data_IF_620105592570
#
_entry.id   IF_620105592570
#
_cell.length_a   1.000
_cell.length_b   1.000
_cell.length_c   1.000
_cell.angle_alpha   90.00
_cell.angle_beta   90.00
_cell.angle_gamma   90.00
#
_symmetry.space_group_name_H-M   'P 1'
#
loop_
_entity.id
_entity.type
_entity.pdbx_description
1 polymer ?
#
# COMPACT_ATOMS: atom_id res chain seq x y z
N UNK A 1 -10.45 -24.31 -6.61
CA UNK A 1 -10.46 -23.39 -7.17
C UNK A 1 -9.58 -22.52 -6.28
N UNK A 2 -8.23 -21.56 -7.02
CA UNK A 2 -7.85 -20.67 -5.99
C UNK A 2 -8.61 -19.84 -6.14
N UNK A 3 -8.45 -19.14 -4.75
CA UNK A 3 -8.81 -18.53 -4.22
C UNK A 3 -9.05 -16.94 -4.95
N UNK A 4 -10.48 -15.91 -4.38
CA UNK A 4 -10.38 -14.39 -5.12
C UNK A 4 -9.45 -13.40 -4.42
N UNK A 5 -8.92 -12.92 -5.00
CA UNK A 5 -8.10 -11.51 -4.48
C UNK A 5 -8.07 -10.14 -4.61
N UNK A 6 -8.70 -9.39 -4.31
CA UNK A 6 -9.30 -8.15 -3.89
C UNK A 6 -8.39 -7.40 -3.94
N UNK A 7 -8.08 -6.41 -4.83
CA UNK A 7 -6.90 -5.35 -4.76
C UNK A 7 -7.45 -3.79 -4.64
N UNK A 8 -7.52 -3.15 -3.91
CA UNK A 8 -7.70 -1.93 -3.64
C UNK A 8 -6.21 -1.56 -4.02
N UNK A 9 -6.09 0.45 -4.89
CA UNK A 9 -5.25 0.99 -5.32
C UNK A 9 -5.06 -0.13 -6.49
N UNK A 10 -5.71 -0.72 -7.36
CA UNK A 10 -5.22 -2.00 -8.41
C UNK A 10 -4.19 -0.56 -9.95
N UNK A 11 -4.48 0.67 -9.77
CA UNK A 11 -3.76 1.33 -10.91
C UNK A 11 -2.53 2.08 -10.46
N UNK A 12 -1.99 1.81 -9.58
CA UNK A 12 -1.14 2.59 -8.81
C UNK A 12 0.06 1.29 -9.30
N UNK A 13 0.96 1.81 -9.00
CA UNK A 13 2.35 1.27 -9.12
C UNK A 13 2.62 -0.16 -8.43
N UNK A 14 2.60 -0.61 -7.63
CA UNK A 14 2.08 -1.54 -6.80
C UNK A 14 0.99 -2.52 -7.10
N UNK A 15 -0.30 -1.75 -7.22
CA UNK A 15 -0.90 -2.23 -7.77
C UNK A 15 -1.13 -3.23 -8.57
N UNK A 16 -1.02 -1.94 -9.74
CA UNK A 16 -0.14 -3.19 -11.14
C UNK A 16 0.22 -4.42 -11.10
N UNK A 17 1.53 -4.07 -10.66
CA UNK A 17 2.75 -5.31 -10.76
C UNK A 17 1.60 -6.77 -9.69
N UNK A 18 1.18 -6.26 -8.46
CA UNK A 18 0.29 -7.31 -8.09
C UNK A 18 -0.74 -7.95 -8.57
N UNK A 19 -1.39 -7.38 -9.69
CA UNK A 19 -2.61 -7.62 -10.43
C UNK A 19 -1.75 -8.85 -11.26
N UNK A 20 -0.85 -7.98 -11.95
CA UNK A 20 -0.12 -8.98 -13.20
C UNK A 20 0.67 -10.47 -12.68
N UNK A 21 0.74 -10.04 -11.15
CA UNK A 21 1.61 -11.51 -10.19
C UNK A 21 0.22 -12.33 -10.49
N UNK A 22 -0.76 -12.28 -9.62
CA UNK A 22 -1.88 -13.11 -9.04
C UNK A 22 -2.40 -13.71 -10.39
N UNK A 23 -2.31 -12.47 -11.40
CA UNK A 23 -3.32 -13.21 -12.62
C UNK A 23 -2.37 -14.18 -13.11
N UNK A 24 -1.06 -14.27 -13.06
CA UNK A 24 -0.18 -14.89 -13.68
C UNK A 24 0.11 -16.59 -12.80
N UNK A 25 -0.20 -16.42 -11.49
CA UNK A 25 -0.33 -17.34 -10.66
C UNK A 25 -1.78 -18.48 -10.46
N UNK A 26 -2.77 -17.87 -11.92
CA UNK A 26 -4.16 -18.36 -12.30
C UNK A 26 -5.13 -18.17 -11.02
N UNK A 27 -4.97 -16.99 -10.20
CA UNK A 27 -5.53 -16.53 -9.44
C UNK A 27 -6.89 -15.77 -10.18
N UNK A 28 -7.97 -15.53 -9.25
CA UNK A 28 -9.37 -14.77 -9.98
C UNK A 28 -8.70 -13.26 -9.10
N UNK A 29 -8.49 -12.23 -9.97
CA UNK A 29 -8.27 -10.99 -9.59
C UNK A 29 -9.42 -9.79 -9.36
N UNK A 30 -9.84 -9.33 -8.38
CA UNK A 30 -10.60 -8.09 -8.78
C UNK A 30 -9.76 -6.91 -8.55
N UNK A 31 -9.70 -5.53 -9.22
CA UNK A 31 -9.16 -4.53 -9.19
C UNK A 31 -9.48 -3.30 -8.99
N UNK A 32 -9.49 -2.91 -7.73
CA UNK A 32 -10.52 -1.77 -7.40
C UNK A 32 -9.53 -0.63 -7.68
N UNK A 33 -10.23 0.19 -8.00
CA UNK A 33 -9.34 1.81 -8.62
C UNK A 33 -10.18 2.87 -8.81
N UNK A 34 -10.07 4.09 -8.92
CA UNK A 34 -11.04 5.38 -9.59
C UNK A 34 -11.02 5.09 -10.73
N UNK A 35 -9.72 4.19 -11.85
CA UNK A 35 -9.84 4.31 -13.28
C UNK A 35 -9.23 2.50 -13.58
N UNK A 36 -10.00 2.40 -14.70
CA UNK A 36 -9.71 1.12 -15.55
C UNK A 36 -7.84 1.30 -16.11
N UNK A 37 -7.61 2.59 -15.98
CA UNK A 37 -6.01 2.56 -16.83
C UNK A 37 -4.68 2.09 -16.43
N UNK A 38 -3.94 1.04 -17.04
CA UNK A 38 -3.07 0.48 -16.84
C UNK A 38 -3.36 -0.84 -16.05
N UNK A 39 -4.91 -1.38 -15.64
CA UNK A 39 -4.83 -2.40 -15.31
C UNK A 39 -5.01 -3.64 -16.20
N UNK A 40 -4.44 -4.52 -15.50
CA UNK A 40 -4.55 -5.89 -16.44
C UNK A 40 -6.36 -5.94 -16.88
N UNK A 41 -6.19 -6.23 -18.74
CA UNK A 41 -8.02 -6.78 -18.76
C UNK A 41 -8.17 -8.09 -18.72
N UNK A 42 -7.65 -9.07 -17.74
CA UNK A 42 -7.90 -10.32 -17.38
C UNK A 42 -8.61 -9.86 -15.69
N UNK A 43 -8.00 -8.77 -15.08
CA UNK A 43 -8.78 -9.00 -13.67
C UNK A 43 -10.10 -8.27 -13.74
N UNK A 44 -11.38 -8.86 -13.10
CA UNK A 44 -12.42 -8.02 -13.24
C UNK A 44 -12.18 -6.75 -12.60
N UNK A 45 -12.65 -5.55 -13.39
CA UNK A 45 -11.96 -3.83 -12.55
C UNK A 45 -13.71 -3.68 -12.11
N UNK A 46 -13.20 -3.07 -10.74
CA UNK A 46 -14.85 -2.36 -10.54
C UNK A 46 -13.97 -0.78 -9.84
N UNK A 47 -15.14 0.11 -9.70
CA UNK A 47 -14.74 1.04 -9.75
C UNK A 47 -14.96 1.83 -8.47
N UNK A 48 -13.90 2.28 -7.88
CA UNK A 48 -14.01 2.86 -6.27
C UNK A 48 -13.73 4.62 -6.21
N UNK A 49 -14.30 5.32 -5.73
CA UNK A 49 -13.96 6.87 -5.12
C UNK A 49 -12.57 6.72 -4.25
N UNK A 50 -12.72 5.89 -3.44
CA UNK A 50 -11.32 5.56 -2.34
C UNK A 50 -12.19 5.97 -0.78
N UNK A 51 -13.73 6.33 -0.80
CA UNK A 51 -13.84 6.88 0.87
C UNK A 51 -15.35 6.37 0.75
N UNK A 52 -16.36 5.94 -0.55
CA UNK A 52 -17.86 5.69 0.04
C UNK A 52 -17.79 4.07 0.02
N UNK A 53 -18.51 3.20 0.71
CA UNK A 53 -19.53 1.93 0.27
C UNK A 53 -19.58 1.88 -0.64
N UNK A 54 -19.88 0.51 -1.83
CA UNK A 54 -20.22 0.94 -3.14
C UNK A 54 -20.36 -0.56 -3.70
N UNK A 55 -20.64 -1.26 -4.70
CA UNK A 55 -20.93 -2.42 -5.22
C UNK A 55 -19.99 -3.40 -5.08
N UNK A 56 -18.56 -2.42 -5.04
CA UNK A 56 -17.67 -3.13 -5.05
C UNK A 56 -17.25 -4.21 -3.49
N UNK A 57 -17.79 -3.70 -2.64
CA UNK A 57 -18.05 -4.50 -1.21
C UNK A 57 -18.28 -6.04 -1.40
N UNK A 58 -19.05 -6.25 -2.68
CA UNK A 58 -19.72 -7.92 -2.61
C UNK A 58 -18.52 -8.67 -3.01
N UNK A 59 -17.11 -7.92 -3.65
CA UNK A 59 -16.08 -9.23 -3.96
C UNK A 59 -14.99 -9.21 -2.74
N UNK A 60 -16.06 -8.46 -1.86
CA UNK A 60 -15.36 -9.32 -0.45
C UNK A 60 -15.65 -10.15 -0.09
N UNK A 61 -16.66 -10.84 -0.44
CA UNK A 61 -17.20 -12.18 0.22
C UNK A 61 -16.76 -13.44 -0.17
N UNK A 62 -16.35 -14.19 0.69
CA UNK A 62 -15.64 -15.36 0.42
C UNK A 62 -14.12 -15.17 -0.09
N UNK A 63 -13.46 -14.12 -0.01
CA UNK A 63 -12.06 -13.61 -0.99
C UNK A 63 -10.77 -14.33 0.10
N UNK A 64 -10.25 -14.86 -0.33
CA UNK A 64 -9.24 -15.16 0.04
C UNK A 64 -8.27 -14.28 0.44
N UNK A 65 -7.71 -13.28 0.21
CA UNK A 65 -7.45 -11.96 0.12
C UNK A 65 -7.78 -11.19 -0.04
N UNK A 66 -7.51 -9.63 0.47
CA UNK A 66 -8.05 -8.56 0.11
C UNK A 66 -6.56 -7.99 0.69
N UNK A 67 -6.40 -6.57 -0.11
CA UNK A 67 -4.69 -6.28 -0.23
C UNK A 67 -5.18 -4.40 -0.45
N UNK A 68 -5.01 -3.76 0.47
CA UNK A 68 -4.89 -2.36 0.66
C UNK A 68 -3.78 -1.79 0.21
N UNK A 69 -3.64 -0.60 -1.18
CA UNK A 69 -3.15 -0.07 -1.71
C UNK A 69 -3.16 1.22 -1.61
N UNK A 70 -4.41 1.65 -1.36
CA UNK A 70 -5.48 2.93 -2.00
C UNK A 70 -4.40 4.00 -1.37
N UNK A 71 -4.16 5.01 -1.70
CA UNK A 71 -3.79 6.45 -1.19
C UNK A 71 -3.27 7.24 -2.03
N UNK A 72 -2.73 8.52 -1.66
CA UNK A 72 -2.56 9.87 -2.57
C UNK A 72 -1.13 9.50 -2.73
N UNK A 73 -0.20 9.57 -3.55
CA UNK A 73 1.03 10.10 -3.52
C UNK A 73 1.48 10.79 -3.03
N UNK A 74 3.05 10.33 -2.33
CA UNK A 74 3.65 11.30 -1.25
C UNK A 74 4.58 12.27 -2.22
N UNK A 75 4.50 11.65 -3.36
CA UNK A 75 5.25 12.52 -4.54
C UNK A 75 5.02 13.97 -5.00
N UNK A 76 4.80 14.87 -3.70
CA UNK A 76 3.91 16.33 -4.25
C UNK A 76 4.33 17.03 -3.22
N UNK A 77 3.80 18.45 -3.40
CA UNK A 77 5.03 19.56 -2.25
C UNK A 77 4.29 19.30 -1.28
N UNK A 78 4.38 19.30 0.24
CA UNK A 78 3.58 18.96 1.33
C UNK A 78 2.93 20.11 2.31
N UNK A 79 2.01 21.04 1.22
CA UNK A 79 1.02 21.70 1.61
C UNK A 79 -0.03 21.78 2.66
N UNK A 80 -0.45 22.42 3.22
CA UNK A 80 -1.47 21.69 4.35
C UNK A 80 -2.54 20.78 3.68
N UNK A 81 -2.85 21.20 2.64
CA UNK A 81 -3.91 20.35 1.58
C UNK A 81 -3.16 19.24 1.36
N UNK A 82 -2.56 19.06 0.74
CA UNK A 82 -2.00 17.91 0.25
C UNK A 82 -1.20 16.95 1.80
N UNK A 83 -1.17 17.25 2.58
CA UNK A 83 -0.65 16.63 4.11
C UNK A 83 -2.09 16.32 4.25
N UNK A 84 -3.05 16.55 4.65
CA UNK A 84 -4.46 16.28 5.31
C UNK A 84 -4.73 15.02 3.65
N UNK A 85 -4.59 15.40 2.47
CA UNK A 85 -5.20 14.64 1.85
C UNK A 85 -4.47 13.33 1.34
N UNK A 86 -3.11 13.17 1.68
CA UNK A 86 -2.27 12.25 2.34
C UNK A 86 -2.90 11.17 3.81
N UNK A 87 -3.13 11.79 4.46
CA UNK A 87 -3.52 11.02 5.92
C UNK A 87 -4.82 10.79 5.45
N UNK A 88 -6.02 11.63 4.83
CA UNK A 88 -7.47 10.94 4.47
C UNK A 88 -7.63 9.73 3.41
N UNK A 89 -6.78 10.04 2.66
CA UNK A 89 -7.26 8.93 1.94
C UNK A 89 -6.54 7.49 2.23
N UNK A 90 -5.90 7.37 3.40
CA UNK A 90 -5.13 6.41 3.68
C UNK A 90 -6.30 5.99 5.10
N UNK A 91 -6.42 6.92 5.30
CA UNK A 91 -7.23 6.56 7.08
C UNK A 91 -8.94 6.49 6.37
N UNK A 92 -9.97 7.05 5.45
CA UNK A 92 -10.89 6.94 5.01
C UNK A 92 -11.15 5.39 4.05
N UNK A 93 -10.14 5.51 3.22
CA UNK A 93 -9.70 3.65 2.95
C UNK A 93 -9.85 2.95 3.50
N UNK A 94 -8.85 2.74 4.25
CA UNK A 94 -9.13 2.10 5.54
C UNK A 94 -10.45 1.41 6.04
N UNK A 95 -10.57 2.41 6.11
CA UNK A 95 -12.14 2.40 7.48
C UNK A 95 -12.80 2.24 6.75
N UNK A 96 -13.35 3.02 5.20
CA UNK A 96 -14.57 1.93 4.44
C UNK A 96 -14.27 0.35 3.99
N UNK A 97 -13.21 -0.07 3.77
CA UNK A 97 -12.97 -1.30 3.60
C UNK A 97 -13.24 -2.18 4.45
N UNK A 98 -12.71 -1.86 5.90
CA UNK A 98 -12.91 -2.57 7.38
C UNK A 98 -14.33 -2.85 7.37
N UNK A 99 -15.27 -1.76 6.95
CA UNK A 99 -16.68 -1.63 7.35
C UNK A 99 -17.40 -2.84 6.60
N UNK A 100 -16.98 -2.58 4.95
CA UNK A 100 -17.35 -3.32 4.03
C UNK A 100 -17.47 -5.22 4.68
N UNK A 101 -15.44 -5.29 5.19
CA UNK A 101 -15.61 -6.51 5.76
C UNK A 101 -16.32 -7.06 6.84
N UNK A 102 -16.36 -6.01 7.69
CA UNK A 102 -17.12 -6.51 8.67
C UNK A 102 -18.50 -6.87 8.79
N UNK A 103 -18.92 -6.25 7.60
CA UNK A 103 -20.40 -6.66 7.12
C UNK A 103 -20.54 -7.48 6.37
N UNK A 104 -19.35 -8.34 5.38
CA UNK A 104 -19.91 -9.86 4.67
C UNK A 104 -20.27 -10.96 5.45
N UNK A 105 -21.03 -11.77 5.25
CA UNK A 105 -21.61 -13.27 5.93
C UNK A 105 -20.43 -14.04 5.84
N UNK A 106 -19.47 -14.27 4.48
CA UNK A 106 -18.50 -14.58 4.51
C UNK A 106 -17.21 -13.95 4.35
N UNK A 107 -16.67 -13.27 5.27
CA UNK A 107 -15.73 -12.69 5.55
C UNK A 107 -14.33 -13.17 4.81
N UNK A 108 -13.21 -12.19 4.15
CA UNK A 108 -12.15 -12.80 3.64
C UNK A 108 -10.91 -13.34 4.92
N UNK A 109 -10.32 -14.18 4.34
CA UNK A 109 -9.74 -14.57 5.33
C UNK A 109 -8.47 -13.67 5.88
N UNK A 110 -8.03 -13.61 4.64
CA UNK A 110 -6.32 -12.46 4.69
C UNK A 110 -6.90 -10.68 4.56
N UNK A 111 -6.73 -9.93 5.58
CA UNK A 111 -6.21 -8.25 5.10
C UNK A 111 -5.07 -8.02 5.24
N UNK A 112 -4.75 -7.82 4.30
CA UNK A 112 -3.47 -6.72 4.43
C UNK A 112 -3.70 -5.41 3.85
N UNK A 113 -3.30 -4.61 4.70
CA UNK A 113 -3.19 -3.20 4.98
C UNK A 113 -1.76 -2.43 4.24
N UNK A 114 -1.69 -1.85 3.27
CA UNK A 114 -0.14 -1.36 3.06
C UNK A 114 0.14 -0.01 4.66
N UNK A 115 1.29 -0.13 4.51
CA UNK A 115 1.90 0.79 5.73
C UNK A 115 3.72 1.36 5.04
N UNK A 116 3.97 1.70 6.24
CA UNK A 116 5.76 2.20 5.65
C UNK A 116 6.55 2.13 6.83
N UNK A 117 7.44 1.79 6.18
CA UNK A 117 9.19 1.79 7.28
C UNK A 117 9.46 3.35 7.53
N UNK A 118 8.78 4.08 6.95
CA UNK A 118 9.20 5.69 7.36
C UNK A 118 8.60 5.54 8.71
N UNK A 119 7.60 4.59 9.59
CA UNK A 119 7.13 4.62 10.84
C UNK A 119 8.51 4.50 11.82
N UNK A 120 9.38 3.60 11.63
CA UNK A 120 10.76 3.71 12.44
C UNK A 120 11.79 4.91 12.36
N UNK A 121 12.03 5.61 13.47
CA UNK A 121 13.38 5.93 13.57
C UNK A 121 14.05 5.63 12.57
N UNK A 122 15.14 7.01 12.34
CA UNK A 122 16.41 6.65 11.47
C UNK A 122 17.36 6.28 12.84
N UNK A 123 17.94 5.04 12.44
CA UNK A 123 19.09 4.49 13.46
C UNK A 123 20.04 4.09 12.53
N UNK A 124 21.26 3.85 13.41
CA UNK A 124 22.89 3.78 13.14
C UNK A 124 23.27 2.61 14.01
N UNK A 125 22.69 2.31 15.39
CA UNK A 125 22.80 1.83 15.98
C UNK A 125 22.68 0.35 15.95
N UNK A 126 21.21 -0.06 15.82
CA UNK A 126 20.97 -0.75 15.30
C UNK A 126 19.84 -1.21 14.38
N UNK A 127 19.48 -2.17 13.35
CA UNK A 127 18.37 -2.71 12.93
C UNK A 127 16.92 -2.25 13.48
N UNK A 128 15.75 -1.77 13.04
CA UNK A 128 14.55 -1.77 13.40
C UNK A 128 13.83 -2.88 13.00
N UNK A 129 12.65 -3.11 13.90
CA UNK A 129 11.87 -4.27 13.13
C UNK A 129 10.35 -4.25 14.05
N UNK A 130 9.58 -4.72 13.80
CA UNK A 130 8.40 -5.39 14.54
C UNK A 130 8.40 -5.08 15.82
N UNK A 131 9.23 -6.15 16.51
CA UNK A 131 8.98 -6.53 17.94
C UNK A 131 9.54 -5.34 18.79
N UNK A 132 11.18 -4.39 18.18
CA UNK A 132 11.96 -4.02 19.11
C UNK A 132 12.11 -2.70 18.04
N UNK A 133 11.52 -2.53 17.28
CA UNK A 133 11.68 -1.33 16.57
C UNK A 133 10.98 0.19 17.24
N UNK A 134 11.43 1.36 17.01
CA UNK A 134 10.86 2.82 17.82
C UNK A 134 10.37 3.65 16.49
N UNK A 135 9.26 3.89 16.91
CA UNK A 135 8.66 5.16 15.89
C UNK A 135 10.13 6.17 15.96
N UNK A 136 10.27 6.97 14.93
CA UNK A 136 10.56 8.39 14.44
C UNK A 136 9.52 9.55 14.99
N UNK A 137 9.49 10.56 14.51
CA UNK A 137 9.25 11.92 14.32
C UNK A 137 8.49 12.17 13.09
N UNK A 138 7.39 13.49 13.09
CA UNK A 138 7.13 14.23 11.72
C UNK A 138 6.11 13.43 11.38
N UNK A 139 5.37 14.05 10.01
CA UNK A 139 4.19 14.23 9.32
C UNK A 139 4.38 12.39 9.29
N UNK A 140 5.47 11.63 8.24
CA UNK A 140 5.13 10.80 7.64
C UNK A 140 5.06 9.47 8.72
N UNK A 141 5.52 9.87 10.15
CA UNK A 141 5.16 8.91 11.43
C UNK A 141 4.12 9.48 11.77
N UNK A 142 3.24 10.86 11.89
CA UNK A 142 1.63 11.23 12.28
C UNK A 142 0.89 10.44 11.15
N UNK A 143 1.23 10.25 9.93
CA UNK A 143 0.28 9.44 8.79
C UNK A 143 0.56 7.80 9.10
N UNK A 144 1.65 7.31 9.42
CA UNK A 144 1.53 5.68 9.44
C UNK A 144 1.28 5.72 10.84
N UNK A 145 1.10 6.03 11.54
CA UNK A 145 0.63 5.61 13.08
C UNK A 145 -0.76 5.86 12.94
N UNK A 146 -1.99 6.98 12.21
CA UNK A 146 -3.23 6.83 12.40
C UNK A 146 -3.84 5.72 11.18
N UNK A 147 -3.01 5.98 10.68
CA UNK A 147 -3.25 5.25 9.36
C UNK A 147 -3.35 3.57 10.24
N UNK A 148 -2.36 3.00 10.67
CA UNK A 148 -1.97 1.67 11.42
C UNK A 148 -3.22 1.46 12.63
N UNK A 149 -3.31 2.95 13.01
CA UNK A 149 -4.51 2.90 14.21
C UNK A 149 -5.69 2.90 13.56
N UNK A 150 -5.86 3.43 12.53
CA UNK A 150 -7.30 2.97 12.12
C UNK A 150 -7.39 1.58 11.60
N UNK A 151 -6.15 0.77 10.93
CA UNK A 151 -6.55 -0.83 10.65
C UNK A 151 -6.79 -1.64 11.78
N UNK A 152 -6.14 -1.27 12.78
CA UNK A 152 -6.18 -2.31 14.00
C UNK A 152 -7.16 -1.97 14.57
N UNK A 153 -7.85 -0.61 15.13
CA UNK A 153 -9.26 -0.31 15.94
C UNK A 153 -10.25 -1.10 14.88
N UNK A 154 -9.90 -1.27 13.99
CA UNK A 154 -11.36 -1.74 13.46
C UNK A 154 -11.80 -2.97 13.61
N UNK A 155 -13.08 -3.44 14.25
CA UNK A 155 -13.27 -4.67 14.25
C UNK A 155 -13.83 -5.78 12.96
N UNK A 156 -13.20 -6.84 12.79
CA UNK A 156 -13.38 -7.75 11.61
C UNK A 156 -13.81 -8.94 12.21
N UNK A 157 -14.38 -10.01 11.87
CA UNK A 157 -14.96 -11.05 12.13
C UNK A 157 -13.72 -11.96 12.38
N UNK A 158 -13.66 -12.81 13.33
CA UNK A 158 -12.08 -13.09 13.84
C UNK A 158 -11.54 -14.44 12.78
N UNK A 159 -12.29 -14.53 12.36
CA UNK A 159 -11.72 -15.36 10.81
C UNK A 159 -11.10 -14.42 9.62
N UNK A 160 -11.14 -13.10 9.80
CA UNK A 160 -9.85 -12.59 9.24
C UNK A 160 -8.99 -12.00 9.75
N UNK A 161 -7.59 -12.59 9.18
CA UNK A 161 -6.14 -12.34 9.69
C UNK A 161 -6.02 -10.84 9.29
N UNK A 162 -5.88 -9.88 9.87
CA UNK A 162 -4.79 -8.68 9.77
C UNK A 162 -3.23 -8.58 9.49
N UNK A 163 -2.87 -8.26 8.38
CA UNK A 163 -1.51 -7.91 8.74
C UNK A 163 -1.26 -6.39 8.17
N UNK A 164 -0.66 -5.56 8.76
CA UNK A 164 -0.04 -4.25 8.28
C UNK A 164 1.54 -4.73 7.44
N UNK A 165 1.50 -3.32 6.64
CA UNK A 165 2.52 -3.88 5.59
C UNK A 165 3.96 -3.18 5.60
N UNK A 166 4.39 -2.50 6.64
CA UNK A 166 5.79 -1.83 6.68
C UNK A 166 6.68 -1.81 5.67
N UNK A 167 5.89 -1.23 4.15
CA UNK A 167 7.00 -1.60 3.26
C UNK A 167 8.23 -0.40 3.31
N UNK A 168 9.32 -0.48 3.19
CA UNK A 168 10.19 -0.18 2.09
C UNK A 168 10.40 0.72 0.75
N UNK A 169 11.46 1.18 0.51
CA UNK A 169 11.49 1.87 -0.45
C UNK A 169 11.72 0.86 -1.70
N UNK A 170 10.13 0.64 -2.36
CA UNK A 170 10.42 -0.58 -3.59
C UNK A 170 11.15 0.00 -4.76
N UNK A 171 11.98 -0.88 -5.00
CA UNK A 171 13.06 -0.11 -6.55
C UNK A 171 12.35 -1.32 -7.41
N UNK A 172 12.07 -0.50 -8.74
CA UNK A 172 11.92 -1.36 -9.92
C UNK A 172 12.02 -0.32 -10.92
N UNK A 173 13.00 -0.59 -12.39
CA UNK A 173 13.02 -0.32 -13.07
C UNK A 173 12.05 0.45 -14.01
N UNK A 174 11.42 0.89 -13.18
CA UNK A 174 10.09 1.74 -14.29
C UNK A 174 9.84 2.88 -14.41
N UNK A 175 9.04 3.60 -15.33
CA UNK A 175 8.81 4.99 -15.15
C UNK A 175 8.34 5.80 -14.02
N UNK A 176 8.65 6.83 -13.52
CA UNK A 176 7.67 7.29 -12.47
C UNK A 176 8.53 6.87 -10.94
N UNK A 177 9.61 5.43 -11.23
CA UNK A 177 10.00 5.23 -10.09
C UNK A 177 11.39 5.63 -9.21
N UNK A 178 11.52 5.34 -8.16
CA UNK A 178 13.06 6.51 -7.17
C UNK A 178 14.11 5.76 -7.72
N UNK A 179 14.21 4.08 -8.70
CA UNK A 179 15.11 3.69 -8.77
C UNK A 179 15.32 4.29 -10.48
N UNK A 180 14.23 4.99 -10.88
CA UNK A 180 14.62 4.99 -12.71
C UNK A 180 14.97 6.59 -12.75
N UNK A 181 14.82 7.28 -11.56
CA UNK A 181 15.25 8.87 -11.76
C UNK A 181 16.59 8.24 -11.30
N UNK A 182 16.70 7.83 -9.98
CA UNK A 182 18.04 7.56 -9.68
C UNK A 182 19.14 7.39 -10.80
N UNK A 183 18.73 6.47 -11.22
CA UNK A 183 19.59 6.01 -12.66
C UNK A 183 19.49 6.89 -13.40
N UNK A 184 18.38 7.38 -13.84
CA UNK A 184 18.69 8.66 -14.94
C UNK A 184 19.79 9.17 -14.83
N UNK A 185 19.87 10.55 -13.18
CA UNK A 185 20.47 11.28 -12.80
C UNK A 185 21.94 10.63 -12.81
N UNK A 186 22.19 9.20 -12.57
CA UNK A 186 23.57 8.29 -12.48
C UNK A 186 24.16 8.71 -13.90
N UNK A 187 23.41 8.43 -14.96
CA UNK A 187 23.64 8.28 -16.16
C UNK A 187 24.09 9.66 -16.97
N UNK A 188 23.51 10.73 -16.23
CA UNK A 188 23.59 12.16 -16.90
C UNK A 188 25.10 12.83 -15.81
N UNK A 189 25.61 11.71 -15.03
CA UNK A 189 26.84 12.10 -14.05
C UNK A 189 26.57 13.17 -12.99
N UNK A 190 25.65 13.28 -12.47
CA UNK A 190 24.71 13.77 -11.23
C UNK A 190 24.27 13.51 -10.77
N UNK A 191 24.97 11.57 -10.27
CA UNK A 191 25.20 10.33 -9.20
C UNK A 191 26.30 11.29 -8.18
N UNK A 192 26.00 10.89 -7.15
CA UNK A 192 27.18 11.38 -5.71
C UNK A 192 26.02 10.93 -4.27
N UNK A 193 26.97 10.89 -3.43
CA UNK A 193 26.87 11.04 -2.38
C UNK A 193 26.08 12.15 -1.96
N UNK A 194 24.81 11.27 -1.30
CA UNK A 194 23.67 12.31 -0.32
C UNK A 194 24.14 12.67 1.18
N UNK A 195 24.08 13.52 1.64
CA UNK A 195 24.40 14.26 2.90
C UNK A 195 25.70 13.61 3.62
N UNK A 196 26.48 13.62 3.29
CA UNK A 196 28.27 13.10 3.51
C UNK A 196 27.97 11.44 3.69
N UNK A 197 26.91 10.74 2.72
CA UNK A 197 26.82 9.37 2.42
C UNK A 197 26.81 7.91 3.52
N UNK A 198 25.97 8.58 4.66
CA UNK A 198 26.14 7.35 5.67
C UNK A 198 24.10 7.42 5.93
N UNK A 199 23.41 7.89 4.66
CA UNK A 199 22.23 7.41 5.09
C UNK A 199 22.05 6.06 4.66
N UNK A 200 21.23 5.22 5.60
CA UNK A 200 20.97 3.94 5.56
C UNK A 200 19.30 4.00 5.22
N UNK A 201 18.95 3.53 3.76
CA UNK A 201 17.38 3.00 3.33
C UNK A 201 17.18 2.21 3.59
N UNK A 202 15.91 1.77 3.93
CA UNK A 202 15.23 0.31 3.71
C UNK A 202 14.58 0.47 2.63
N UNK A 203 14.95 -0.65 2.00
CA UNK A 203 14.57 -1.14 0.06
C UNK A 203 14.29 -2.33 0.15
N UNK A 204 13.21 -2.60 -0.94
CA UNK A 204 13.34 -4.35 -1.04
C UNK A 204 12.82 -4.19 -2.72
N UNK A 205 13.19 -5.29 -3.64
CA UNK A 205 13.37 -5.07 -4.89
C UNK A 205 12.10 -5.68 -4.97
N UNK A 206 11.10 -5.17 -6.18
CA UNK A 206 9.59 -5.77 -6.75
C UNK A 206 9.25 -6.95 -7.15
N UNK A 207 10.35 -7.78 -7.01
CA UNK A 207 9.78 -9.40 -7.23
C UNK A 207 10.46 -9.87 -6.25
N UNK A 208 10.52 -8.92 -4.48
CA UNK A 208 11.05 -9.82 -3.39
C UNK A 208 9.19 -9.89 -2.49
#
# INVERSE_FOLDING_TARGET
MKGVVVLFGASGFLGRYLTRHYLRQGREVVAVARHREGIDRKAMFLEWDGRRLGPWALALEGAELVINLAGRSVDCRYTAENRREILESRVESTRVIGQAIAACAIPPRLWMNSSSATWYRHAEDHPQNEWTGESGDGFSVEVVTAWEEAFFQLRTPGVTRKVALRVGMVLANERGTVYAVLSRLVRFGLGGPFAGGRQRVSWIHMED
#
